data_IF_055771531825
#
_entry.id   IF_055771531825
#
_cell.length_a   1.000
_cell.length_b   1.000
_cell.length_c   1.000
_cell.angle_alpha   90.00
_cell.angle_beta   90.00
_cell.angle_gamma   90.00
#
_symmetry.space_group_name_H-M   'P 1'
#
loop_
_entity.id
_entity.type
_entity.pdbx_description
1 polymer ?
#
# COMPACT_ATOMS: atom_id res chain seq x y z
N UNK A 1 6.12 -12.70 27.49
CA UNK A 1 5.76 -12.11 26.70
C UNK A 1 6.73 -12.69 25.04
N UNK A 2 6.53 -14.22 24.68
CA UNK A 2 7.61 -14.72 23.58
C UNK A 2 6.40 -15.01 22.21
N UNK A 3 4.96 -14.81 22.13
CA UNK A 3 4.35 -15.70 21.62
C UNK A 3 3.60 -14.92 19.99
N UNK A 4 4.14 -13.60 20.20
CA UNK A 4 3.72 -12.56 19.24
C UNK A 4 5.18 -12.46 17.91
N UNK A 5 6.20 -13.32 18.39
CA UNK A 5 7.53 -13.20 16.67
C UNK A 5 7.00 -14.36 16.36
N UNK A 6 6.41 -15.34 16.66
CA UNK A 6 6.55 -16.87 15.21
C UNK A 6 4.91 -16.47 15.18
N UNK A 7 4.07 -15.39 15.44
CA UNK A 7 3.44 -15.74 14.37
C UNK A 7 3.46 -14.56 12.89
N UNK A 8 4.24 -13.39 13.19
CA UNK A 8 4.66 -12.37 12.61
C UNK A 8 5.75 -12.97 11.17
N UNK A 9 6.24 -14.03 11.78
CA UNK A 9 7.39 -14.74 10.81
C UNK A 9 6.55 -15.53 9.77
N UNK A 10 5.40 -16.36 10.75
CA UNK A 10 4.45 -17.29 9.65
C UNK A 10 4.09 -16.59 9.34
N UNK A 11 3.83 -15.47 8.74
CA UNK A 11 2.86 -14.93 8.34
C UNK A 11 3.01 -14.46 6.84
N UNK A 12 4.44 -13.90 6.72
CA UNK A 12 5.69 -13.46 6.02
C UNK A 12 5.56 -14.40 5.05
N UNK A 13 5.96 -15.78 5.17
CA UNK A 13 6.22 -16.91 4.46
C UNK A 13 5.09 -17.36 3.82
N UNK A 14 4.23 -16.86 4.09
CA UNK A 14 2.70 -17.32 3.13
C UNK A 14 2.44 -16.29 1.69
N UNK A 15 3.53 -15.01 1.67
CA UNK A 15 3.77 -14.40 0.65
C UNK A 15 4.80 -15.02 -0.81
N UNK A 16 5.39 -16.48 -0.37
CA UNK A 16 5.92 -17.13 -1.26
C UNK A 16 4.99 -18.07 -2.17
N UNK A 17 3.74 -18.29 -1.69
CA UNK A 17 2.94 -18.97 -2.33
C UNK A 17 1.66 -17.91 -3.18
N UNK A 18 1.25 -18.73 -3.75
CA UNK A 18 0.13 -18.05 -4.59
C UNK A 18 -1.34 -17.71 -3.67
N UNK A 19 -1.72 -15.92 -3.88
CA UNK A 19 -1.81 -15.10 -5.08
C UNK A 19 -0.49 -14.43 -5.40
N UNK A 20 0.38 -14.41 -4.42
CA UNK A 20 1.55 -13.35 -4.39
C UNK A 20 2.89 -13.62 -4.98
N UNK A 21 3.71 -15.24 -5.08
CA UNK A 21 4.40 -15.53 -5.53
C UNK A 21 5.71 -15.12 -5.13
N UNK A 22 6.09 -14.41 -3.93
CA UNK A 22 6.97 -13.57 -3.78
C UNK A 22 8.74 -14.23 -3.78
N UNK A 23 9.71 -13.48 -4.15
CA UNK A 23 10.63 -14.25 -3.86
C UNK A 23 11.01 -13.62 -2.33
N UNK A 24 12.17 -14.19 -2.02
CA UNK A 24 12.97 -14.08 -0.44
C UNK A 24 12.90 -12.66 -0.12
N UNK A 25 14.05 -12.26 -1.35
CA UNK A 25 14.46 -10.63 -1.43
C UNK A 25 13.09 -9.39 -1.20
N UNK A 26 11.92 -9.92 -2.23
CA UNK A 26 10.28 -9.02 -2.36
C UNK A 26 10.21 -8.82 -0.66
N UNK A 27 9.88 -10.33 -0.07
CA UNK A 27 9.37 -10.94 1.09
C UNK A 27 10.55 -9.51 2.23
N UNK A 28 11.83 -9.55 2.05
CA UNK A 28 12.61 -9.09 2.12
C UNK A 28 12.10 -7.33 2.77
N UNK A 29 11.86 -7.20 1.39
CA UNK A 29 11.89 -5.66 1.05
C UNK A 29 9.91 -5.08 2.25
N UNK A 30 9.37 -5.92 2.07
CA UNK A 30 7.81 -6.01 2.27
C UNK A 30 8.38 -5.77 3.99
N UNK A 31 8.78 -6.76 4.28
CA UNK A 31 9.23 -6.83 5.74
C UNK A 31 9.90 -5.37 6.66
N UNK A 32 10.81 -4.96 5.62
CA UNK A 32 11.99 -4.09 6.06
C UNK A 32 11.01 -2.51 5.86
N UNK A 33 10.03 -2.78 4.96
CA UNK A 33 9.14 -1.31 4.41
C UNK A 33 8.28 -1.80 6.19
N UNK A 34 7.51 -2.81 6.01
CA UNK A 34 6.34 -2.58 7.03
C UNK A 34 7.30 -2.09 7.76
N UNK A 35 8.55 -2.82 8.97
CA UNK A 35 9.02 -2.71 10.17
C UNK A 35 9.58 -1.14 10.30
N UNK A 36 10.20 -0.39 9.44
CA UNK A 36 10.02 1.24 9.14
C UNK A 36 8.85 2.06 9.60
N UNK A 37 7.72 1.35 8.96
CA UNK A 37 6.56 2.54 8.99
C UNK A 37 6.14 2.69 10.77
N UNK A 38 5.51 3.90 10.97
CA UNK A 38 5.11 4.45 12.12
C UNK A 38 3.29 3.53 12.59
N UNK A 39 2.84 3.66 13.45
CA UNK A 39 1.35 3.32 12.87
C UNK A 39 0.63 3.75 12.66
N UNK A 40 0.98 5.46 12.90
CA UNK A 40 -0.39 5.84 11.63
C UNK A 40 -0.08 5.79 10.28
N UNK A 41 1.32 5.43 9.57
CA UNK A 41 1.45 5.03 8.56
C UNK A 41 0.72 3.87 8.15
N UNK A 42 0.64 2.88 9.42
CA UNK A 42 0.56 1.43 8.98
C UNK A 42 -1.23 1.28 8.91
N UNK A 43 -1.83 2.05 9.22
CA UNK A 43 -3.03 2.91 9.39
C UNK A 43 -3.44 3.23 8.23
N UNK A 44 -3.12 4.06 8.24
CA UNK A 44 -2.96 5.26 6.12
C UNK A 44 -3.64 4.00 5.65
N UNK A 45 -1.93 2.80 5.40
CA UNK A 45 -2.51 1.46 4.39
C UNK A 45 -3.45 0.93 4.36
N UNK A 46 -4.29 0.81 5.11
CA UNK A 46 -5.73 0.18 5.60
C UNK A 46 -6.45 0.58 4.67
N UNK A 47 -6.34 1.57 4.21
CA UNK A 47 -7.17 2.49 3.12
C UNK A 47 -7.45 2.75 1.56
N UNK A 48 -8.49 2.89 0.98
CA UNK A 48 -8.24 2.97 -0.28
C UNK A 48 -9.37 3.76 -1.05
N UNK A 49 -9.12 5.14 -0.93
CA UNK A 49 -9.67 6.33 -1.13
C UNK A 49 -9.94 6.31 -2.97
N UNK A 50 -11.18 7.14 -2.99
CA UNK A 50 -11.92 7.46 -3.97
C UNK A 50 -11.68 8.35 -4.53
N UNK A 51 -11.01 8.86 -6.07
CA UNK A 51 -11.10 10.17 -6.50
C UNK A 51 -11.94 10.42 -7.48
N UNK A 52 -12.43 11.40 -7.51
CA UNK A 52 -13.62 11.72 -8.24
C UNK A 52 -13.35 12.73 -9.57
N UNK A 53 -11.98 13.38 -9.43
CA UNK A 53 -11.90 14.23 -10.33
C UNK A 53 -9.85 14.52 -10.67
N UNK A 54 -9.94 14.59 -12.09
CA UNK A 54 -8.35 14.63 -12.48
C UNK A 54 -8.06 16.19 -11.58
N UNK A 55 -7.58 16.16 -10.40
CA UNK A 55 -7.11 17.97 -9.94
C UNK A 55 -6.00 17.57 -9.32
N UNK A 56 -4.86 17.52 -9.89
CA UNK A 56 -2.93 17.69 -9.55
C UNK A 56 -2.74 17.97 -8.24
N UNK A 57 -3.64 18.93 -7.75
CA UNK A 57 -3.46 19.09 -6.23
C UNK A 57 -4.01 18.48 -5.32
N UNK A 58 -5.02 17.53 -5.98
CA UNK A 58 -6.08 16.50 -5.08
C UNK A 58 -4.84 15.07 -5.11
N UNK A 59 -3.98 14.90 -5.90
CA UNK A 59 -3.68 14.27 -6.18
C UNK A 59 -2.09 14.35 -5.30
N UNK A 60 -1.64 15.41 -5.61
CA UNK A 60 -0.37 15.63 -4.42
C UNK A 60 -0.75 15.70 -3.21
N UNK A 61 -2.08 16.14 -2.59
CA UNK A 61 -2.50 16.08 -1.17
C UNK A 61 -1.98 14.83 -0.72
N UNK A 62 -2.83 13.85 -1.75
CA UNK A 62 -3.16 12.65 -1.54
C UNK A 62 -1.45 11.55 -1.42
N UNK A 63 -0.87 11.96 -2.30
CA UNK A 63 0.59 11.48 -2.20
C UNK A 63 1.53 11.82 -1.20
N UNK A 64 1.37 12.91 -0.73
CA UNK A 64 2.64 13.63 0.05
C UNK A 64 1.85 13.91 1.71
N UNK A 65 0.31 14.10 2.06
CA UNK A 65 0.11 14.02 3.15
C UNK A 65 -0.64 12.93 3.50
N UNK A 66 -2.29 12.42 2.67
CA UNK A 66 -2.35 11.60 3.06
C UNK A 66 -2.02 10.51 2.88
N UNK A 67 -1.38 9.46 2.34
CA UNK A 67 -0.42 8.39 2.09
C UNK A 67 -1.27 7.35 1.95
N UNK A 68 -2.56 6.75 1.21
CA UNK A 68 -3.60 5.99 1.59
C UNK A 68 -2.82 5.12 0.84
N UNK A 69 -2.75 3.48 1.10
CA UNK A 69 -2.47 2.09 0.47
C UNK A 69 -3.03 1.80 -1.33
N UNK A 70 -3.89 2.99 -1.47
CA UNK A 70 -4.89 3.06 -2.74
C UNK A 70 -5.77 4.28 -3.11
N UNK A 71 -5.63 3.92 -4.55
CA UNK A 71 -6.49 5.27 -4.97
C UNK A 71 -7.31 4.73 -6.18
N UNK A 72 -9.10 4.24 -5.71
CA UNK A 72 -9.41 4.18 -6.84
C UNK A 72 -9.97 5.33 -7.72
N UNK A 73 -9.58 5.33 -8.98
CA UNK A 73 -9.88 6.29 -9.96
C UNK A 73 -11.51 5.86 -10.25
N UNK A 74 -12.16 7.05 -10.11
CA UNK A 74 -13.41 6.61 -10.57
C UNK A 74 -13.44 7.08 -12.48
N UNK A 75 -14.37 6.59 -13.50
CA UNK A 75 -14.14 6.70 -14.62
C UNK A 75 -14.12 8.59 -14.73
N UNK A 76 -12.77 8.25 -15.92
CA UNK A 76 -12.81 9.91 -16.13
C UNK A 76 -13.22 9.83 -17.86
N UNK A 77 -13.70 10.54 -18.56
CA UNK A 77 -12.66 11.05 -19.73
C UNK A 77 -11.73 10.84 -20.58
N UNK A 78 -11.31 10.35 -21.18
CA UNK A 78 -10.08 8.66 -21.76
C UNK A 78 -9.28 10.39 -21.87
N UNK A 79 -9.43 11.49 -21.95
CA UNK A 79 -8.10 12.61 -22.58
C UNK A 79 -7.75 12.78 -21.26
N UNK A 80 -8.66 12.38 -20.31
CA UNK A 80 -7.94 13.26 -18.45
C UNK A 80 -7.11 11.64 -18.01
N UNK A 81 -7.58 10.24 -18.46
CA UNK A 81 -7.38 9.24 -17.96
C UNK A 81 -6.19 9.02 -18.11
N UNK A 82 -5.29 9.57 -19.50
CA UNK A 82 -4.05 9.27 -20.14
C UNK A 82 -2.83 10.30 -19.43
N UNK A 83 -3.23 11.34 -18.87
CA UNK A 83 -1.99 12.53 -18.22
C UNK A 83 -1.51 12.34 -16.90
N UNK A 84 -1.79 10.67 -16.41
CA UNK A 84 -1.25 10.92 -14.72
C UNK A 84 -0.12 10.30 -14.94
#
# INVERSE_FOLDING_TARGET
MMINFLEETEQMDNLKNKPFNLTEEDIKWVKETFDEMTEDEKIRQLFCLIAYRDEEEFYKDMAINIKPAGVMLRPLPMDQAINI
#
